data_IF_251549930251
#
_entry.id   IF_251549930251
#
_cell.length_a   1.000
_cell.length_b   1.000
_cell.length_c   1.000
_cell.angle_alpha   90.00
_cell.angle_beta   90.00
_cell.angle_gamma   90.00
#
_symmetry.space_group_name_H-M   'P 1'
#
loop_
_entity.id
_entity.type
_entity.pdbx_description
1 polymer ?
#
# COMPACT_ATOMS: atom_id res chain seq x y z
N UNK A 1 -14.62 -1.77 10.08
CA UNK A 1 -13.73 -1.99 10.39
C UNK A 1 -12.96 -1.32 8.83
N UNK A 2 -11.71 -1.58 8.56
CA UNK A 2 -10.85 -0.40 8.35
C UNK A 2 -10.50 -1.58 6.68
N UNK A 3 -9.65 -0.68 6.08
CA UNK A 3 -9.28 -0.74 4.91
C UNK A 3 -7.93 -0.60 4.64
N UNK A 4 -6.80 -1.16 3.81
CA UNK A 4 -5.26 -0.70 4.09
C UNK A 4 -5.14 -0.41 2.57
N UNK A 5 -5.14 0.56 2.10
CA UNK A 5 -4.28 0.99 0.54
C UNK A 5 -3.10 1.49 0.33
N UNK A 6 -2.79 0.45 -0.92
CA UNK A 6 -1.28 0.52 -1.15
C UNK A 6 -1.60 1.56 -2.89
N UNK A 7 -0.75 2.26 -2.66
CA UNK A 7 -0.76 3.37 -4.26
C UNK A 7 0.59 3.20 -4.44
N UNK A 8 1.35 2.51 -5.88
CA UNK A 8 2.38 2.21 -6.10
C UNK A 8 2.60 2.89 -6.93
N UNK A 9 3.61 4.07 -7.14
CA UNK A 9 4.26 4.73 -7.63
C UNK A 9 5.79 4.31 -8.23
N UNK A 10 6.17 5.29 -8.76
CA UNK A 10 7.46 4.93 -9.69
C UNK A 10 8.80 5.72 -8.50
N UNK A 11 8.44 6.49 -7.88
CA UNK A 11 9.19 7.02 -7.01
C UNK A 11 9.31 6.54 -5.46
N UNK A 12 7.87 6.49 -4.98
CA UNK A 12 7.65 6.08 -3.73
C UNK A 12 6.31 5.03 -3.59
N UNK A 13 6.29 4.16 -2.59
CA UNK A 13 5.44 3.42 -2.53
C UNK A 13 4.16 4.05 -1.70
N UNK A 14 3.02 4.72 -1.35
CA UNK A 14 1.99 5.11 -0.58
C UNK A 14 0.88 4.20 -0.03
N UNK A 15 1.06 4.11 1.40
CA UNK A 15 0.28 3.10 1.99
C UNK A 15 -0.87 3.84 3.16
N UNK A 16 -1.57 3.31 3.66
CA UNK A 16 -2.37 3.87 4.33
C UNK A 16 -3.41 3.05 5.28
N UNK A 17 -4.05 3.28 5.97
CA UNK A 17 -4.96 2.52 6.48
C UNK A 17 -6.73 3.99 6.72
N UNK A 18 -7.23 3.33 5.81
CA UNK A 18 -8.70 3.93 5.31
C UNK A 18 -10.11 3.42 5.97
N UNK A 19 -10.71 3.66 6.77
CA UNK A 19 -11.83 3.43 7.63
C UNK A 19 -13.07 2.77 6.78
N UNK A 20 -14.19 2.19 7.03
CA UNK A 20 -15.48 1.46 6.48
C UNK A 20 -16.09 2.81 5.84
N UNK A 21 -15.87 4.48 5.98
CA UNK A 21 -16.35 5.42 5.45
C UNK A 21 -15.89 6.20 4.54
N UNK A 22 -14.51 5.78 4.68
CA UNK A 22 -13.70 6.06 3.40
C UNK A 22 -12.48 7.36 4.21
N UNK A 23 -12.40 7.76 5.00
CA UNK A 23 -11.51 8.17 5.86
C UNK A 23 -10.33 8.05 6.12
N UNK A 24 -9.72 8.43 5.46
CA UNK A 24 -7.92 8.18 6.02
C UNK A 24 -7.21 8.00 7.41
N UNK A 25 -7.20 7.10 8.33
CA UNK A 25 -6.60 7.13 9.38
C UNK A 25 -5.49 7.55 9.38
N UNK A 26 -4.66 6.86 8.56
CA UNK A 26 -3.26 6.59 8.71
C UNK A 26 -2.35 7.15 7.24
N UNK A 27 -1.30 7.67 6.89
CA UNK A 27 -0.75 7.16 5.58
C UNK A 27 0.79 7.81 5.74
N UNK A 28 1.68 6.91 5.32
CA UNK A 28 2.92 6.70 4.76
C UNK A 28 3.48 6.73 3.80
N UNK A 29 4.44 6.82 3.40
CA UNK A 29 5.40 6.27 1.91
C UNK A 29 6.54 5.83 2.68
N UNK A 30 7.27 4.88 1.47
CA UNK A 30 8.58 4.22 1.48
C UNK A 30 8.99 4.46 -0.37
N UNK A 31 10.38 4.73 0.11
CA UNK A 31 10.87 4.49 -1.29
C UNK A 31 10.70 3.48 -2.37
N UNK A 32 10.56 3.35 -3.30
CA UNK A 32 9.81 2.15 -4.20
C UNK A 32 11.51 1.53 -4.64
N UNK A 33 11.58 0.10 -4.13
CA UNK A 33 12.43 -0.58 -4.62
C UNK A 33 12.63 -0.75 -6.26
N UNK A 34 14.17 -0.73 -6.54
CA UNK A 34 14.81 -0.77 -7.69
C UNK A 34 14.43 -2.04 -8.59
N UNK A 35 14.69 -3.16 -7.68
CA UNK A 35 14.50 -4.49 -8.02
C UNK A 35 13.10 -5.26 -7.77
N UNK A 36 12.20 -6.15 -8.24
CA UNK A 36 11.53 -6.83 -8.04
C UNK A 36 11.58 -7.36 -7.41
N UNK A 37 12.69 -8.44 -6.53
CA UNK A 37 12.53 -8.89 -5.66
C UNK A 37 12.65 -8.14 -4.23
N UNK A 38 12.72 -7.04 -4.33
CA UNK A 38 13.28 -6.28 -3.51
C UNK A 38 11.50 -5.44 -3.23
N UNK A 39 10.99 -5.03 -4.30
CA UNK A 39 9.54 -5.25 -4.54
C UNK A 39 8.39 -5.68 -3.71
N UNK A 40 8.60 -6.61 -3.72
CA UNK A 40 7.70 -7.73 -3.60
C UNK A 40 8.17 -8.11 -1.59
N UNK A 41 9.40 -7.90 -1.62
CA UNK A 41 9.47 -7.99 0.17
C UNK A 41 8.94 -6.90 0.50
N UNK A 42 9.00 -5.45 0.22
CA UNK A 42 8.17 -4.45 0.78
C UNK A 42 7.07 -4.48 0.92
N UNK A 43 6.06 -4.75 0.13
CA UNK A 43 4.85 -5.23 -0.52
C UNK A 43 4.17 -6.20 0.52
N UNK A 44 4.63 -7.31 0.95
CA UNK A 44 4.91 -8.50 1.95
C UNK A 44 5.39 -7.56 3.46
N UNK A 45 6.24 -6.78 3.60
CA UNK A 45 6.32 -6.21 4.91
C UNK A 45 5.39 -5.24 5.39
N UNK A 46 4.74 -4.68 4.16
CA UNK A 46 3.53 -3.42 4.74
C UNK A 46 2.68 -4.23 4.95
N UNK A 47 1.99 -6.08 4.22
CA UNK A 47 0.65 -6.39 4.72
C UNK A 47 0.75 -6.87 5.73
N UNK A 48 1.64 -7.49 5.86
CA UNK A 48 1.75 -8.59 7.05
C UNK A 48 1.80 -8.08 8.43
N UNK A 49 1.57 -7.03 8.50
CA UNK A 49 1.32 -6.13 9.67
C UNK A 49 -0.42 -5.97 10.39
N UNK A 50 -0.98 -5.89 8.94
CA UNK A 50 -2.12 -5.83 9.04
C UNK A 50 -3.22 -6.43 8.43
N UNK A 51 -2.74 -6.95 8.01
CA UNK A 51 -4.02 -8.38 7.14
C UNK A 51 -4.72 -8.83 7.97
N UNK A 52 -4.34 -9.28 9.05
CA UNK A 52 -5.38 -9.40 10.30
C UNK A 52 -6.50 -8.39 11.15
N UNK A 53 -6.32 -7.55 10.26
CA UNK A 53 -6.72 -6.36 11.26
C UNK A 53 -7.70 -5.96 10.34
N UNK A 54 -7.07 -5.81 9.05
CA UNK A 54 -8.26 -4.95 8.10
C UNK A 54 -9.12 -5.59 7.34
N UNK A 55 -10.02 -5.16 6.71
CA UNK A 55 -11.17 -5.96 6.21
C UNK A 55 -10.76 -6.52 4.57
N UNK A 56 -10.13 -5.13 4.17
CA UNK A 56 -9.61 -5.68 3.00
C UNK A 56 -8.39 -4.63 2.47
N UNK A 57 -7.79 -5.15 1.17
CA UNK A 57 -6.47 -4.45 0.72
C UNK A 57 -6.66 -4.03 -0.70
N UNK A 58 -6.86 -2.56 -0.88
CA UNK A 58 -6.60 -2.30 -1.92
C UNK A 58 -5.18 -1.74 -2.69
N UNK A 59 -4.60 -2.55 -3.88
CA UNK A 59 -3.48 -1.93 -4.74
C UNK A 59 -3.96 -1.43 -6.05
N UNK A 60 -3.55 0.48 -5.97
CA UNK A 60 -3.98 1.18 -7.17
C UNK A 60 -2.30 1.25 -7.66
N UNK A 61 -2.47 0.73 -8.84
CA UNK A 61 -1.15 0.68 -9.87
C UNK A 61 -1.52 2.65 -10.96
N UNK A 62 -1.79 3.29 -10.60
CA UNK A 62 -1.54 4.48 -11.45
C UNK A 62 -0.90 4.32 -12.75
N UNK A 63 -1.34 3.69 -13.69
CA UNK A 63 -0.69 3.13 -14.78
C UNK A 63 -0.38 3.64 -15.86
N UNK A 64 0.68 4.79 -15.71
CA UNK A 64 0.63 5.99 -16.68
C UNK A 64 1.72 4.69 -17.59
N UNK A 65 1.53 4.62 -18.59
CA UNK A 65 1.85 3.36 -19.30
C UNK A 65 2.09 4.65 -20.88
N UNK A 66 3.74 4.69 -21.01
CA UNK A 66 4.12 5.85 -22.52
C UNK A 66 4.16 4.88 -23.18
#
# INVERSE_FOLDING_TARGET
>A
MDYFSIDIGGTFIKYGVVDHSGVLISSNKVKTPSTLDEFIKVIFQLISPVKDKVKGIGISVPGKVD
#
